data_IF_533946620998
#
_entry.id   IF_533946620998
#
_cell.length_a   1.000
_cell.length_b   1.000
_cell.length_c   1.000
_cell.angle_alpha   90.00
_cell.angle_beta   90.00
_cell.angle_gamma   90.00
#
_symmetry.space_group_name_H-M   'P 1'
#
loop_
_entity.id
_entity.type
_entity.pdbx_description
1 polymer ?
#
# COMPACT_ATOMS: atom_id res chain seq x y z
N UNK A 1 2.92 4.31 -10.77
CA UNK A 1 2.90 3.33 -9.55
C UNK A 1 4.25 3.42 -8.82
N UNK A 2 5.34 3.59 -9.03
CA UNK A 2 6.74 3.22 -8.11
C UNK A 2 5.95 4.31 -6.34
N UNK A 3 6.05 5.14 -6.80
CA UNK A 3 5.64 6.46 -5.81
C UNK A 3 4.66 6.10 -4.80
N UNK A 4 3.39 5.29 -5.23
CA UNK A 4 2.59 5.07 -4.45
C UNK A 4 2.72 3.45 -3.88
N UNK A 5 3.99 2.54 -4.24
CA UNK A 5 4.21 1.48 -3.65
C UNK A 5 5.33 2.06 -2.31
N UNK A 6 6.16 3.57 -2.61
CA UNK A 6 6.92 4.00 -1.79
C UNK A 6 6.04 4.71 -0.42
N UNK A 7 4.96 5.16 -0.82
CA UNK A 7 4.06 6.19 -0.50
C UNK A 7 3.53 4.88 1.30
N UNK A 8 3.17 3.68 0.58
CA UNK A 8 2.64 2.72 1.31
C UNK A 8 4.05 2.24 2.69
N UNK A 9 4.53 2.64 2.02
CA UNK A 9 6.05 2.07 3.18
C UNK A 9 5.59 2.59 4.52
N UNK A 10 5.25 3.85 4.48
CA UNK A 10 4.97 4.86 5.86
C UNK A 10 4.02 3.47 6.51
N UNK A 11 3.12 3.41 6.09
CA UNK A 11 2.15 1.99 6.76
C UNK A 11 2.56 0.64 7.29
N UNK A 12 3.53 0.36 6.17
CA UNK A 12 4.23 -0.78 6.76
C UNK A 12 5.22 -0.38 7.90
N UNK A 13 5.85 0.17 7.57
CA UNK A 13 7.51 0.47 8.72
C UNK A 13 6.39 1.63 9.78
N UNK A 14 5.48 1.25 10.46
CA UNK A 14 5.23 2.11 11.53
C UNK A 14 5.58 3.74 11.84
N UNK A 15 5.25 3.74 10.40
CA UNK A 15 5.00 5.83 10.20
C UNK A 15 6.52 5.99 9.96
N UNK A 16 7.59 5.20 9.16
CA UNK A 16 8.84 5.69 8.69
C UNK A 16 8.50 6.10 7.05
N UNK A 17 9.02 6.46 6.18
CA UNK A 17 9.42 6.75 4.96
C UNK A 17 10.69 6.49 4.36
N UNK A 18 11.46 5.55 4.47
CA UNK A 18 12.31 4.87 3.75
C UNK A 18 12.85 5.45 2.33
N UNK A 19 14.41 5.91 1.62
CA UNK A 19 14.76 6.04 0.73
C UNK A 19 14.58 4.72 -0.19
N UNK A 20 13.67 4.54 -1.13
CA UNK A 20 13.86 3.32 -2.30
C UNK A 20 15.28 3.24 -2.56
N UNK A 21 15.77 2.00 -3.03
CA UNK A 21 17.12 1.84 -3.89
C UNK A 21 16.44 0.72 -4.87
N UNK A 22 17.28 0.85 -6.11
CA UNK A 22 17.24 -0.21 -7.19
C UNK A 22 18.36 -1.23 -7.14
N UNK A 23 19.60 -0.80 -6.27
CA UNK A 23 20.60 -1.08 -6.32
C UNK A 23 20.60 -1.80 -4.69
N UNK A 24 21.55 -2.98 -4.01
CA UNK A 24 21.15 -4.06 -2.93
C UNK A 24 22.11 -2.56 -2.01
N UNK A 25 21.82 -1.83 -0.60
CA UNK A 25 22.48 -1.52 0.30
C UNK A 25 22.65 -3.19 1.51
N UNK A 26 23.93 -2.34 1.68
CA UNK A 26 24.41 -3.45 3.03
C UNK A 26 24.17 -3.18 4.44
N UNK A 27 23.38 -1.84 4.26
CA UNK A 27 23.08 -1.17 5.55
C UNK A 27 21.59 -1.28 5.79
N UNK A 28 20.79 -1.60 6.63
CA UNK A 28 19.51 -1.10 6.93
C UNK A 28 19.29 0.68 6.44
N UNK A 29 18.45 0.82 5.29
CA UNK A 29 17.92 2.39 5.40
C UNK A 29 17.38 2.88 6.34
N UNK A 30 17.71 4.31 7.13
CA UNK A 30 16.77 4.92 7.70
C UNK A 30 16.11 6.13 7.19
N UNK A 31 14.59 6.08 7.62
CA UNK A 31 13.72 6.74 7.22
C UNK A 31 13.64 8.30 7.76
N UNK A 32 12.53 8.44 7.60
CA UNK A 32 12.21 9.78 7.63
C UNK A 32 10.93 9.75 8.90
N UNK A 33 10.58 9.71 9.80
CA UNK A 33 9.70 9.67 10.69
C UNK A 33 8.36 10.65 10.20
N UNK A 34 7.37 10.14 9.47
CA UNK A 34 6.00 11.01 9.29
C UNK A 34 4.50 10.84 10.12
N UNK A 35 4.47 9.59 10.20
CA UNK A 35 3.67 9.35 11.24
C UNK A 35 4.27 8.80 12.44
N UNK A 36 3.31 8.95 13.70
CA UNK A 36 3.10 8.58 15.07
C UNK A 36 2.91 6.92 14.63
N UNK A 37 3.46 5.50 15.37
CA UNK A 37 3.58 4.48 15.34
C UNK A 37 2.03 4.09 15.28
N UNK A 38 1.45 4.36 16.48
CA UNK A 38 0.40 3.93 16.83
C UNK A 38 -0.93 4.74 15.64
N UNK A 39 -0.22 5.59 15.07
CA UNK A 39 -1.51 6.17 13.52
C UNK A 39 -1.22 5.35 12.74
N UNK A 40 -0.05 4.82 12.05
CA UNK A 40 0.32 4.12 11.01
C UNK A 40 -0.05 2.65 11.46
N UNK A 41 0.00 1.78 12.65
CA UNK A 41 -0.64 0.78 13.29
C UNK A 41 -2.31 1.18 12.84
N UNK A 42 -2.98 1.90 13.41
CA UNK A 42 -4.32 2.15 13.40
C UNK A 42 -4.82 1.76 11.32
N UNK A 43 -3.58 2.90 11.11
CA UNK A 43 -3.98 2.50 8.90
C UNK A 43 -3.97 1.05 8.83
N UNK A 44 -2.98 0.25 9.44
CA UNK A 44 -2.57 -0.82 9.06
C UNK A 44 -4.04 -1.79 9.04
N UNK A 45 -4.34 -1.55 10.27
CA UNK A 45 -5.60 -2.19 10.52
C UNK A 45 -6.60 -1.75 9.87
N UNK A 46 -7.13 -0.68 9.65
CA UNK A 46 -8.45 -0.44 8.36
C UNK A 46 -7.82 -0.74 7.54
N UNK A 47 -6.79 -0.93 6.80
CA UNK A 47 -6.74 -1.06 5.55
C UNK A 47 -6.51 -3.09 5.35
N UNK A 48 -6.08 -3.62 6.46
CA UNK A 48 -6.50 -5.03 6.51
C UNK A 48 -8.31 -5.25 6.40
N UNK A 49 -8.60 -4.75 7.49
CA UNK A 49 -10.70 -4.62 7.55
C UNK A 49 -10.92 -4.84 5.74
N UNK A 50 -10.11 -3.92 5.25
CA UNK A 50 -10.59 -3.68 3.69
C UNK A 50 -10.34 -4.60 2.54
N UNK A 51 -9.69 -5.29 3.16
CA UNK A 51 -9.60 -7.28 2.94
C UNK A 51 -10.45 -8.37 2.92
N UNK A 52 -10.70 -7.92 4.26
CA UNK A 52 -11.70 -9.12 4.98
C UNK A 52 -13.14 -9.46 4.35
N UNK A 53 -13.98 -10.55 4.60
CA UNK A 53 -15.20 -10.37 3.98
C UNK A 53 -15.72 -8.98 4.39
N UNK A 54 -16.63 -8.43 3.95
CA UNK A 54 -17.47 -7.26 3.63
C UNK A 54 -16.53 -6.19 3.35
N UNK A 55 -15.33 -5.89 3.32
CA UNK A 55 -14.26 -5.28 2.93
C UNK A 55 -14.60 -4.98 0.75
N UNK A 56 -14.22 -4.33 0.58
CA UNK A 56 -14.18 -3.62 -0.94
C UNK A 56 -12.69 -4.63 -1.28
N UNK A 57 -11.87 -5.03 -1.22
CA UNK A 57 -10.71 -6.08 -1.29
C UNK A 57 -10.63 -7.51 -1.17
N UNK A 58 -11.77 -7.97 -0.97
CA UNK A 58 -11.51 -9.77 -0.52
C UNK A 58 -11.16 -10.40 -1.54
N UNK A 59 -10.36 -10.35 -2.57
CA UNK A 59 -9.66 -11.01 -3.73
C UNK A 59 -8.18 -10.94 -3.53
N UNK A 60 -7.74 -9.91 -2.58
CA UNK A 60 -6.41 -9.66 -2.04
C UNK A 60 -6.59 -10.54 -1.25
N UNK A 61 -6.93 -11.12 -0.61
CA UNK A 61 -6.79 -12.07 0.35
C UNK A 61 -5.76 -13.14 0.14
N UNK A 62 -4.70 -13.46 0.67
CA UNK A 62 -3.75 -14.84 0.40
C UNK A 62 -4.13 -15.73 1.80
N UNK A 63 -4.30 -17.06 1.51
CA UNK A 63 -4.63 -18.36 2.58
C UNK A 63 -3.17 -18.26 3.63
N UNK A 64 -3.43 -18.13 4.90
CA UNK A 64 -2.23 -17.93 5.87
C UNK A 64 -1.57 -16.49 6.44
N UNK A 65 -1.81 -15.65 5.42
CA UNK A 65 -1.20 -14.25 5.56
C UNK A 65 -2.28 -13.00 6.00
N UNK A 66 -2.07 -12.30 6.56
CA UNK A 66 -2.77 -11.07 6.77
C UNK A 66 -2.47 -10.16 5.88
N UNK A 67 -3.50 -9.81 5.41
CA UNK A 67 -3.08 -8.62 3.85
C UNK A 67 -3.74 -7.57 4.00
N UNK A 68 -3.14 -6.38 3.87
CA UNK A 68 -3.50 -5.03 4.10
C UNK A 68 -3.35 -4.03 2.66
N UNK A 69 -4.12 -3.59 2.24
CA UNK A 69 -4.58 -3.25 1.26
C UNK A 69 -5.58 -2.30 0.79
N UNK A 70 -5.45 -1.98 -0.23
CA UNK A 70 -7.01 -1.04 -1.26
C UNK A 70 -6.83 -0.58 -2.50
N UNK A 71 -8.03 -0.93 -2.98
CA UNK A 71 -8.15 -1.02 -4.62
C UNK A 71 -8.47 0.57 -4.93
N UNK A 72 -8.25 1.08 -6.18
CA UNK A 72 -8.54 2.17 -6.66
C UNK A 72 -9.07 1.88 -7.61
N UNK A 73 -10.27 2.56 -8.75
CA UNK A 73 -10.28 2.75 -10.15
C UNK A 73 -10.64 4.09 -10.48
N UNK A 74 -9.70 4.45 -11.40
CA UNK A 74 -9.94 5.93 -11.78
C UNK A 74 -10.30 5.97 -12.81
N UNK A 75 -11.29 7.06 -13.56
CA UNK A 75 -11.47 7.43 -15.22
C UNK A 75 -10.07 7.65 -15.58
N UNK A 76 -9.57 6.88 -16.89
CA UNK A 76 -8.51 6.94 -17.59
C UNK A 76 -8.60 8.68 -18.03
N UNK A 77 -7.40 9.73 -17.38
CA UNK A 77 -7.68 11.03 -18.13
C UNK A 77 -6.99 11.10 -19.81
N UNK A 78 -7.29 11.72 -20.67
CA UNK A 78 -7.38 11.79 -22.12
C UNK A 78 -7.22 12.91 -22.36
N UNK A 79 -6.69 13.47 -23.41
CA UNK A 79 -6.79 14.99 -23.93
C UNK A 79 -7.08 16.25 -23.10
N UNK A 80 -6.98 16.34 -21.60
CA UNK A 80 -7.76 17.33 -20.97
C UNK A 80 -8.80 16.78 -20.20
N UNK A 81 -10.08 16.06 -20.39
CA UNK A 81 -10.90 15.19 -20.03
C UNK A 81 -10.69 13.94 -19.25
N UNK A 82 -12.43 13.37 -18.77
CA UNK A 82 -11.77 11.91 -18.63
C UNK A 82 -12.24 11.06 -19.79
N UNK A 83 -11.90 10.18 -20.14
CA UNK A 83 -12.37 9.37 -21.08
C UNK A 83 -13.88 8.40 -20.94
N UNK A 84 -14.91 8.42 -21.31
CA UNK A 84 -16.24 7.43 -21.33
C UNK A 84 -16.08 6.12 -20.51
N UNK A 85 -14.98 5.85 -21.40
CA UNK A 85 -15.37 3.72 -21.71
C UNK A 85 -13.74 3.05 -21.04
N UNK A 86 -12.93 4.54 -20.20
CA UNK A 86 -11.63 3.67 -20.47
C UNK A 86 -11.11 3.62 -18.62
N UNK A 87 -10.66 2.83 -18.17
CA UNK A 87 -10.30 3.52 -16.82
C UNK A 87 -8.97 2.09 -16.24
N UNK A 88 -8.64 3.04 -15.23
CA UNK A 88 -7.13 2.52 -15.03
C UNK A 88 -7.61 1.98 -13.21
N UNK A 89 -7.38 0.48 -13.06
CA UNK A 89 -7.75 -0.36 -11.95
C UNK A 89 -6.12 -0.39 -11.04
N UNK A 90 -5.83 -0.36 -10.16
CA UNK A 90 -4.74 -0.07 -9.17
C UNK A 90 -5.26 -0.94 -7.77
N UNK A 91 -4.10 -2.23 -7.23
CA UNK A 91 -4.25 -2.34 -6.09
C UNK A 91 -2.62 -2.22 -5.62
N UNK A 92 -3.00 -1.60 -4.45
CA UNK A 92 -1.44 -1.30 -3.40
C UNK A 92 -2.08 -1.99 -2.33
N UNK A 93 -1.14 -2.69 -1.31
CA UNK A 93 -1.17 -3.73 -0.29
C UNK A 93 0.36 -3.93 -0.16
N UNK A 94 0.32 -4.65 1.95
CA UNK A 94 1.49 -5.33 1.88
C UNK A 94 1.09 -6.39 2.87
N UNK A 95 2.24 -7.20 2.95
CA UNK A 95 2.26 -8.70 4.03
C UNK A 95 3.67 -8.96 4.77
N UNK A 96 2.96 -9.72 5.85
CA UNK A 96 1.84 -9.97 6.86
C UNK A 96 1.82 -8.36 7.43
N UNK A 97 0.44 -8.28 7.74
CA UNK A 97 -0.06 -6.83 8.16
C UNK A 97 0.58 -6.69 9.35
N UNK A 98 0.83 -7.98 10.06
CA UNK A 98 0.88 -7.62 11.85
C UNK A 98 2.75 -7.45 11.54
N UNK A 99 3.06 -7.57 10.52
CA UNK A 99 4.99 -7.38 10.59
C UNK A 99 4.64 -7.44 9.42
N UNK A 100 5.11 -6.26 8.65
CA UNK A 100 4.95 -6.16 7.03
C UNK A 100 6.36 -6.13 6.46
N UNK A 101 6.22 -7.33 5.52
CA UNK A 101 7.86 -7.27 4.78
C UNK A 101 7.85 -6.86 3.29
N UNK A 102 7.15 -7.03 2.49
CA UNK A 102 6.64 -6.97 1.27
C UNK A 102 5.30 -5.54 0.76
N UNK A 103 5.94 -4.86 0.03
CA UNK A 103 4.80 -3.77 -0.70
C UNK A 103 4.12 -4.05 -2.30
N UNK A 104 3.06 -4.21 -2.70
CA UNK A 104 3.37 -4.76 -3.57
C UNK A 104 2.04 -3.51 -4.51
N UNK A 105 2.34 -3.18 -5.38
CA UNK A 105 0.97 -2.17 -6.27
C UNK A 105 0.99 -2.40 -7.80
#
# INVERSE_FOLDING_TARGET
>A
LVQLAHAYTVFARDGELVPLSLVKTGTAASGEKLLSTETARAMRAMLELAVQPGGTGPRARIMGWRVAGKTGTAHKQENGGYAPDKFVASFVGFAPASAPRVVVA
#
